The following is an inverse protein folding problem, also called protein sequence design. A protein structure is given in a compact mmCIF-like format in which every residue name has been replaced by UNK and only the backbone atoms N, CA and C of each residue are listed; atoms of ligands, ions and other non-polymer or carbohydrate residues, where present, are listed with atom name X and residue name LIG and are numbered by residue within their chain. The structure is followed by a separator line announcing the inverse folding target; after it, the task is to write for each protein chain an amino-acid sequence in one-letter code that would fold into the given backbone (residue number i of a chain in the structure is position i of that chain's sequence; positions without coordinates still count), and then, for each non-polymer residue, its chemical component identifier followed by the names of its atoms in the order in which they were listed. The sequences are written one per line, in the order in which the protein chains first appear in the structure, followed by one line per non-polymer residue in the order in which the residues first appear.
data_IF_230547151413
#
_entry.id   IF_230547151413
#
_cell.length_a   1.000
_cell.length_b   1.000
_cell.length_c   1.000
_cell.angle_alpha   90.00
_cell.angle_beta   90.00
_cell.angle_gamma   90.00
#
_symmetry.space_group_name_H-M   'P 1'
#
loop_
_entity.id
_entity.type
_entity.pdbx_description
1 polymer ?
#
# COMPACT_ATOMS: atom_id res chain seq x y z
N UNK A 1 22.72 -5.21 -8.32
CA UNK A 1 21.95 -6.20 -8.13
C UNK A 1 21.74 -6.49 -6.80
N UNK A 2 20.19 -6.97 -6.02
CA UNK A 2 20.18 -7.14 -4.79
C UNK A 2 20.89 -8.74 -4.45
N UNK A 3 21.15 -8.66 -3.21
CA UNK A 3 21.93 -9.96 -2.99
C UNK A 3 20.66 -11.06 -2.93
N UNK A 4 21.02 -12.26 -2.99
CA UNK A 4 20.02 -13.43 -3.10
C UNK A 4 19.63 -13.45 -1.54
N UNK A 5 20.14 -13.50 -0.37
CA UNK A 5 19.93 -13.60 1.04
C UNK A 5 18.35 -11.82 0.93
N UNK A 6 18.57 -11.19 0.12
CA UNK A 6 18.37 -10.02 0.26
C UNK A 6 16.54 -10.22 -0.29
N UNK A 7 16.55 -10.78 -1.71
CA UNK A 7 15.46 -11.28 -2.54
C UNK A 7 14.50 -12.79 -1.24
N UNK A 8 15.50 -13.24 -0.76
CA UNK A 8 14.87 -14.35 0.56
C UNK A 8 14.00 -14.21 1.40
N UNK A 9 14.69 -12.91 1.64
CA UNK A 9 14.17 -12.39 3.12
C UNK A 9 12.79 -11.57 2.74
N UNK A 10 12.57 -10.40 1.22
CA UNK A 10 11.65 -9.92 1.13
C UNK A 10 10.61 -10.62 0.44
N UNK A 11 10.76 -11.96 -0.04
CA UNK A 11 9.36 -13.33 0.15
C UNK A 11 9.72 -13.39 0.92
N UNK A 12 10.08 -13.47 1.89
CA UNK A 12 9.36 -14.11 3.33
C UNK A 12 8.88 -13.31 4.29
N UNK A 13 8.75 -12.12 4.04
CA UNK A 13 8.38 -10.99 4.69
C UNK A 13 6.91 -10.47 3.96
N UNK A 14 7.00 -11.13 2.32
CA UNK A 14 5.38 -10.81 1.33
C UNK A 14 4.45 -12.54 2.18
N UNK A 15 5.16 -13.51 1.64
CA UNK A 15 4.81 -14.64 2.30
C UNK A 15 4.08 -14.53 4.03
N UNK A 16 4.85 -13.77 4.81
CA UNK A 16 4.05 -14.00 6.23
C UNK A 16 3.08 -12.67 6.38
N UNK A 17 2.85 -11.65 5.63
CA UNK A 17 2.02 -10.72 5.68
C UNK A 17 0.68 -11.23 4.52
N UNK A 18 0.45 -11.91 3.51
CA UNK A 18 0.11 -12.00 2.46
C UNK A 18 -0.76 -13.44 2.12
N UNK A 19 0.18 -14.53 2.67
CA UNK A 19 0.06 -15.74 1.72
C UNK A 19 -0.30 -16.83 2.82
N UNK A 20 0.84 -16.81 4.66
CA UNK A 20 0.65 -17.63 4.83
C UNK A 20 -1.10 -17.68 5.88
N UNK A 21 -1.44 -18.76 6.51
CA UNK A 21 -2.73 -19.08 6.87
C UNK A 21 -3.29 -17.84 8.17
N UNK A 22 -2.24 -17.33 8.87
CA UNK A 22 -2.09 -16.69 9.86
C UNK A 22 -1.76 -15.18 9.52
N UNK A 23 -1.71 -15.14 8.17
CA UNK A 23 -1.83 -13.69 7.47
C UNK A 23 -2.56 -12.55 7.71
N UNK A 24 -2.11 -11.19 8.63
CA UNK A 24 -2.71 -9.85 8.76
C UNK A 24 -3.80 -9.32 6.81
N UNK A 25 -3.52 -9.30 6.09
CA UNK A 25 -4.03 -8.63 5.07
C UNK A 25 -3.88 -10.48 3.99
N UNK A 26 -4.53 -11.30 4.53
CA UNK A 26 -4.48 -12.80 3.51
C UNK A 26 -4.75 -12.73 2.18
N UNK A 27 -4.44 -12.73 1.31
CA UNK A 27 -5.18 -12.60 0.16
C UNK A 27 -5.63 -14.17 -0.30
N UNK A 28 -6.94 -14.01 -0.82
CA UNK A 28 -7.51 -15.27 -0.67
C UNK A 28 -7.46 -16.23 -2.66
N UNK A 29 -6.68 -16.65 -2.19
CA UNK A 29 -5.65 -18.12 -3.19
C UNK A 29 -6.21 -19.04 -3.20
N UNK A 30 -6.30 -19.54 -4.27
CA UNK A 30 -6.72 -21.07 -4.31
C UNK A 30 -5.61 -22.24 -3.05
N UNK A 31 -5.97 -22.97 -3.07
CA UNK A 31 -5.11 -24.02 -2.47
C UNK A 31 -4.00 -24.62 -2.77
N UNK A 32 -4.23 -24.55 -4.20
CA UNK A 32 -3.02 -24.75 -4.68
C UNK A 32 -1.80 -24.05 -4.72
N UNK A 33 -1.95 -22.84 -5.54
CA UNK A 33 -0.97 -21.22 -4.77
C UNK A 33 -0.45 -21.55 -3.41
N UNK A 34 -1.58 -21.54 -2.30
CA UNK A 34 -0.79 -21.47 -1.04
C UNK A 34 0.38 -22.57 -1.12
N UNK A 35 0.06 -23.69 -1.14
CA UNK A 35 0.39 -24.89 -1.22
C UNK A 35 1.98 -24.61 -1.54
N UNK A 36 1.60 -24.55 -2.80
CA UNK A 36 3.30 -24.32 -3.62
C UNK A 36 4.57 -23.18 -3.29
N UNK A 37 3.17 -22.07 -2.56
CA UNK A 37 4.33 -20.97 -2.22
C UNK A 37 4.85 -21.18 -1.25
N UNK A 38 4.24 -21.67 -0.52
CA UNK A 38 5.08 -22.25 1.08
C UNK A 38 5.94 -23.28 0.54
N UNK A 39 5.87 -24.64 0.10
CA UNK A 39 6.96 -25.55 -0.44
C UNK A 39 8.39 -24.39 -1.06
N UNK A 40 7.82 -24.10 -2.21
CA UNK A 40 9.14 -22.37 -2.16
C UNK A 40 9.57 -22.06 -1.73
N UNK A 41 9.26 -20.98 -0.60
CA UNK A 41 9.55 -20.27 0.86
C UNK A 41 10.64 -21.22 1.66
N UNK A 42 10.00 -22.22 1.56
CA UNK A 42 10.79 -23.42 3.06
C UNK A 42 12.30 -23.94 2.21
N UNK A 43 12.19 -24.08 1.03
CA UNK A 43 13.04 -24.71 -0.04
C UNK A 43 14.01 -23.71 -0.51
N UNK A 44 13.91 -22.40 -0.32
CA UNK A 44 14.62 -21.28 -0.96
C UNK A 44 14.95 -21.03 -2.30
N UNK A 45 13.64 -21.90 -2.67
CA UNK A 45 13.74 -22.69 -4.50
C UNK A 45 13.65 -21.07 -5.31
N UNK A 46 13.90 -20.65 -5.22
CA UNK A 46 14.38 -19.19 -6.13
C UNK A 46 13.46 -19.78 -7.64
N UNK A 47 13.69 -20.78 -8.21
CA UNK A 47 12.93 -21.12 -9.29
C UNK A 47 11.46 -21.24 -9.42
N UNK A 48 11.47 -21.62 -8.58
CA UNK A 48 9.97 -21.98 -7.84
C UNK A 48 8.92 -20.75 -7.49
N UNK A 49 10.11 -19.84 -6.98
CA UNK A 49 9.41 -18.68 -6.17
C UNK A 49 8.98 -17.80 -7.53
N UNK A 50 10.03 -17.28 -8.38
CA UNK A 50 9.52 -16.88 -9.92
C UNK A 50 8.19 -16.90 -10.32
N UNK A 51 8.15 -18.59 -10.50
CA UNK A 51 6.90 -18.63 -11.13
C UNK A 51 5.80 -18.52 -10.37
N UNK A 52 5.93 -18.76 -9.23
CA UNK A 52 4.23 -18.95 -8.42
C UNK A 52 4.65 -17.33 -7.81
N UNK A 53 4.90 -16.42 -7.71
CA UNK A 53 4.84 -14.82 -7.70
C UNK A 53 4.52 -14.40 -8.68
N UNK A 54 4.71 -14.69 -10.47
CA UNK A 54 3.93 -14.08 -11.14
C UNK A 54 2.32 -15.02 -11.31
N UNK A 55 2.41 -16.25 -10.78
CA UNK A 55 0.76 -16.95 -11.31
C UNK A 55 -0.43 -16.40 -10.02
N UNK A 56 0.57 -15.99 -9.26
CA UNK A 56 -0.36 -15.08 -7.83
C UNK A 56 -0.97 -13.89 -8.11
N UNK A 57 0.33 -12.84 -8.87
CA UNK A 57 0.15 -11.98 -9.51
C UNK A 57 -0.79 -11.26 -10.48
N UNK A 58 -0.99 -12.62 -11.22
CA UNK A 58 -2.13 -12.37 -12.44
C UNK A 58 -3.59 -12.70 -11.55
N UNK A 59 -3.68 -13.89 -10.55
CA UNK A 59 -4.31 -14.10 -9.97
C UNK A 59 -5.07 -12.46 -9.59
N UNK A 60 -4.53 -11.75 -8.62
CA UNK A 60 -4.53 -10.60 -7.85
C UNK A 60 -5.14 -9.22 -9.00
N UNK A 61 -4.19 -9.16 -10.24
CA UNK A 61 -4.16 -8.30 -11.06
C UNK A 61 -5.54 -8.29 -11.93
N UNK A 62 -5.43 -9.77 -12.33
CA UNK A 62 -7.26 -9.91 -12.64
C UNK A 62 -8.44 -9.95 -12.10
N UNK A 63 -8.15 -10.01 -10.77
CA UNK A 63 -9.39 -9.82 -9.83
C UNK A 63 -9.59 -8.04 -9.05
N UNK A 64 -8.36 -7.15 -9.37
CA UNK A 64 -8.19 -6.05 -9.09
C UNK A 64 -9.34 -5.31 -10.73
N UNK A 65 -8.79 -6.30 -11.62
CA UNK A 65 -9.07 -5.65 -12.73
C UNK A 65 -11.02 -5.69 -12.84
N UNK A 66 -11.42 -6.81 -12.67
CA UNK A 66 -12.59 -6.94 -12.59
C UNK A 66 -13.59 -6.65 -11.51
N UNK A 67 -13.37 -6.30 -10.17
CA UNK A 67 -13.94 -5.83 -9.09
C UNK A 67 -13.94 -4.66 -9.04
N UNK A 68 -12.75 -3.89 -9.25
CA UNK A 68 -12.40 -2.40 -9.34
C UNK A 68 -12.26 -1.64 -10.57
N UNK A 69 -11.53 -1.92 -10.92
CA UNK A 69 -10.99 -0.70 -12.72
C UNK A 69 -11.95 -0.71 -13.96
N UNK A 70 -13.07 -2.61 -13.89
CA UNK A 70 -13.93 -2.28 -14.64
C UNK A 70 -15.07 -1.63 -14.37
N UNK A 71 -15.82 -1.41 -13.13
CA UNK A 71 -16.74 -1.09 -12.09
C UNK A 71 -16.32 0.56 -12.56
N UNK A 72 -15.32 0.69 -11.64
CA UNK A 72 -14.77 2.16 -12.29
C UNK A 72 -14.96 3.06 -13.09
N UNK A 73 -14.34 2.33 -14.40
CA UNK A 73 -14.70 2.69 -15.88
C UNK A 73 -16.24 2.77 -16.00
N UNK A 74 -17.05 2.12 -15.61
CA UNK A 74 -18.61 2.13 -16.07
C UNK A 74 -18.91 2.85 -15.12
N UNK A 75 -18.53 3.77 -13.81
CA UNK A 75 -19.48 4.30 -12.83
C UNK A 75 -19.13 5.67 -13.74
N UNK A 76 -20.35 6.94 -13.05
CA UNK A 76 -20.56 8.22 -13.05
C UNK A 76 -19.96 9.08 -13.29
N UNK A 77 -18.34 8.49 -11.77
CA UNK A 77 -17.03 9.52 -11.62
C UNK A 77 -16.39 9.07 -13.10
N UNK A 78 -16.43 7.95 -13.27
CA UNK A 78 -15.08 8.25 -14.50
C UNK A 78 -16.36 8.91 -15.55
N UNK A 79 -17.56 8.58 -16.23
CA UNK A 79 -18.05 9.41 -16.78
C UNK A 79 -18.15 10.95 -16.96
N UNK A 80 -18.17 11.23 -15.62
CA UNK A 80 -18.67 12.70 -14.96
C UNK A 80 -16.84 13.31 -14.93
N UNK A 81 -15.83 12.64 -15.04
CA UNK A 81 -14.65 12.85 -15.56
C UNK A 81 -14.57 13.04 -16.83
N UNK A 82 -14.92 12.45 -17.60
CA UNK A 82 -14.68 12.85 -19.32
C UNK A 82 -15.62 13.80 -19.94
N UNK A 83 -16.77 13.93 -19.28
CA UNK A 83 -17.46 14.72 -19.75
C UNK A 83 -16.98 16.40 -19.13
N UNK A 84 -16.58 16.30 -18.01
CA UNK A 84 -15.46 17.97 -17.32
C UNK A 84 -14.60 17.93 -18.38
N UNK A 85 -13.86 17.37 -18.72
CA UNK A 85 -12.95 16.84 -19.52
C UNK A 85 -13.46 17.56 -21.18
N UNK A 86 -14.17 17.01 -21.34
CA UNK A 86 -14.87 17.52 -22.86
C UNK A 86 -15.49 18.65 -22.89
N UNK A 87 -16.04 19.43 -21.44
CA UNK A 87 -16.59 20.57 -21.78
C UNK A 87 -15.06 21.77 -21.36
N UNK A 88 -14.12 21.08 -20.33
CA UNK A 88 -12.70 22.25 -20.82
C UNK A 88 -12.24 22.13 -22.06
N UNK A 89 -12.48 21.30 -23.12
CA UNK A 89 -12.24 21.93 -24.77
C UNK A 89 -11.01 20.35 -24.57
N UNK A 90 -10.37 20.04 -23.56
CA UNK A 90 -9.22 18.98 -23.72
C UNK A 90 -9.52 17.86 -24.40
N UNK A 91 -8.63 17.87 -25.93
CA UNK A 91 -8.96 16.47 -27.14
C UNK A 91 -8.70 15.44 -25.75
N UNK A 92 -9.34 14.05 -26.64
CA UNK A 92 -9.33 12.92 -26.21
C UNK A 92 -8.67 12.13 -26.75
N UNK A 93 -7.65 12.31 -27.81
CA UNK A 93 -6.34 11.98 -27.92
C UNK A 93 -5.01 12.10 -27.26
N UNK A 94 -5.04 13.22 -26.07
CA UNK A 94 -3.92 12.88 -24.88
C UNK A 94 -4.47 12.10 -23.89
N UNK A 95 -4.36 10.68 -24.35
CA UNK A 95 -3.54 9.47 -22.91
C UNK A 95 -2.15 9.44 -22.60
N UNK A 96 -1.78 10.29 -23.07
CA UNK A 96 -0.19 10.58 -22.84
C UNK A 96 0.12 11.15 -21.71
N UNK A 97 -0.51 11.47 -20.49
CA UNK A 97 0.35 12.46 -19.07
C UNK A 97 0.25 12.22 -17.83
N UNK A 98 0.78 10.81 -17.96
CA UNK A 98 1.19 10.41 -16.35
C UNK A 98 2.00 11.43 -15.78
N UNK A 99 1.31 12.39 -14.76
CA UNK A 99 1.58 13.41 -14.58
C UNK A 99 0.59 14.36 -13.84
N UNK A 100 -0.21 13.59 -13.08
CA UNK A 100 -0.86 14.51 -12.07
C UNK A 100 -1.70 14.06 -10.92
N UNK A 101 -1.17 13.25 -10.19
CA UNK A 101 -2.20 12.81 -9.04
C UNK A 101 -0.91 12.76 -8.13
N UNK A 102 0.06 13.74 -7.65
CA UNK A 102 1.11 13.79 -6.86
C UNK A 102 1.24 15.31 -6.16
N UNK A 103 -0.36 16.16 -6.51
CA UNK A 103 -0.23 16.88 -5.49
C UNK A 103 -1.64 17.09 -4.79
N UNK A 104 -2.18 16.76 -3.82
CA UNK A 104 -2.70 17.47 -2.63
C UNK A 104 -2.48 16.41 -1.28
N UNK A 105 -1.49 16.08 0.01
CA UNK A 105 -1.45 15.68 1.24
C UNK A 105 -0.41 15.96 1.44
N UNK A 106 0.28 17.04 1.99
CA UNK A 106 1.42 17.29 2.38
C UNK A 106 1.25 18.74 3.09
N UNK A 107 1.26 18.78 4.56
CA UNK A 107 0.46 19.29 5.39
C UNK A 107 1.19 20.70 5.58
N UNK A 108 0.16 21.71 6.21
CA UNK A 108 0.75 23.09 6.62
C UNK A 108 0.51 22.57 7.95
N UNK A 109 1.86 22.44 8.92
CA UNK A 109 2.07 22.20 10.21
C UNK A 109 2.48 23.84 10.42
N UNK A 110 2.19 24.97 11.21
CA UNK A 110 3.34 25.97 11.47
C UNK A 110 2.86 26.21 13.18
N UNK A 111 3.04 25.80 13.92
CA UNK A 111 4.01 26.62 15.34
C UNK A 111 2.75 27.11 16.05
N UNK A 112 3.03 27.69 17.39
CA UNK A 112 2.53 28.20 18.25
C UNK A 112 2.01 29.14 18.66
N UNK A 113 1.32 29.44 19.56
CA UNK A 113 1.23 30.97 20.07
C UNK A 113 1.25 30.34 21.66
N UNK A 114 2.18 30.79 22.12
CA UNK A 114 2.42 30.41 23.73
C UNK A 114 1.98 32.43 24.19
N UNK A 115 1.19 32.60 24.54
CA UNK A 115 0.81 33.45 25.55
C UNK A 115 -0.59 32.70 26.65
N UNK A 116 -0.33 32.54 27.99
CA UNK A 116 0.51 33.63 28.78
C UNK A 116 -0.62 33.70 29.76
N UNK A 117 -0.64 33.25 31.12
CA UNK A 117 -1.63 33.86 32.40
C UNK A 117 -0.58 32.90 33.48
N UNK A 118 0.28 33.60 34.19
CA UNK A 118 0.51 33.44 35.55
C UNK A 118 -0.38 32.75 36.86
N UNK A 119 0.11 32.09 37.32
CA UNK A 119 -0.48 32.20 38.99
C UNK A 119 0.43 31.30 39.61
N UNK A 120 1.28 31.72 40.68
CA UNK A 120 2.50 31.65 41.77
C UNK A 120 1.96 30.49 42.58
N UNK A 121 3.03 29.48 43.13
CA UNK A 121 2.92 29.87 44.69
C UNK A 121 3.84 28.42 45.29
N UNK A 122 5.00 28.66 46.09
CA UNK A 122 5.08 27.76 46.65
C UNK A 122 6.01 26.49 46.70
N UNK A 123 7.72 26.44 46.59
CA UNK A 123 8.19 26.34 47.65
C UNK A 123 8.62 24.92 48.30
N UNK A 124 9.71 24.30 48.31
CA UNK A 124 10.49 23.34 49.27
C UNK A 124 10.59 21.91 48.54
N UNK A 125 12.01 21.63 48.22
CA UNK A 125 12.34 20.16 48.24
C UNK A 125 12.11 19.39 49.35
N UNK A 126 11.81 18.24 49.47
CA UNK A 126 13.26 17.05 49.91
C UNK A 126 13.13 16.20 49.92
N UNK A 127 14.38 15.45 49.88
CA UNK A 127 14.78 13.60 49.69
C UNK A 127 13.95 12.78 50.33
N UNK A 128 13.75 11.32 49.85
CA UNK A 128 13.90 10.35 50.52
C UNK A 128 13.19 9.70 51.61
N UNK A 129 12.56 8.99 50.95
CA UNK A 129 13.32 7.32 51.64
C UNK A 129 12.54 6.04 50.81
N UNK A 130 13.46 4.45 51.01
CA UNK A 130 13.13 3.63 51.07
C UNK A 130 11.53 3.07 51.66
#
# INVERSE_FOLDING_TARGET
TESSAQIAYDIWQLFGQFVHDSAPERIEFDEEIVTEFKAAVECNNLLLLDKIIEKSYQVVYQRMQSDHVVPFCQSDAFLGLKLRRAIAGVSSDSLESEESMGSSFSEVVDDPKYEGAASESGKEALMGRK
#
